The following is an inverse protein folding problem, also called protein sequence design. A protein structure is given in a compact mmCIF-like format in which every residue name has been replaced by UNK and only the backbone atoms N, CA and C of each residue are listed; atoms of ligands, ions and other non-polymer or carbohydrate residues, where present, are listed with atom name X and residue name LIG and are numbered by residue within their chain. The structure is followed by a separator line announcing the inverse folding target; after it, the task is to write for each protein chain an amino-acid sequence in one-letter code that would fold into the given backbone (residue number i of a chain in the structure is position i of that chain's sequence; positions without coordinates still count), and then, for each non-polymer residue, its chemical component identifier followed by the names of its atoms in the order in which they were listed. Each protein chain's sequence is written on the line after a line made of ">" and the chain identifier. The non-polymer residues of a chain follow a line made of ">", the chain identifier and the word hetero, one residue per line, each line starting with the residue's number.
data_IF_300524772305
#
_entry.id   IF_300524772305
#
_cell.length_a   1.000
_cell.length_b   1.000
_cell.length_c   1.000
_cell.angle_alpha   90.00
_cell.angle_beta   90.00
_cell.angle_gamma   90.00
#
_symmetry.space_group_name_H-M   'P 1'
#
loop_
_entity.id
_entity.type
_entity.pdbx_description
1 polymer ?
#
# COMPACT_ATOMS: atom_id res chain seq x y z
N UNK A 1 -26.37 18.02 -25.73
CA UNK A 1 -26.97 16.85 -25.78
C UNK A 1 -25.70 15.81 -25.62
N UNK A 2 -25.85 15.07 -24.15
CA UNK A 2 -25.06 14.27 -23.49
C UNK A 2 -24.70 13.12 -24.51
N UNK A 3 -23.96 12.63 -25.00
CA UNK A 3 -23.37 11.42 -25.20
C UNK A 3 -23.41 10.15 -25.03
N UNK A 4 -23.38 10.23 -23.83
CA UNK A 4 -23.31 9.31 -23.00
C UNK A 4 -24.99 9.08 -21.99
N UNK A 5 -25.62 8.32 -22.57
CA UNK A 5 -26.10 7.42 -22.19
C UNK A 5 -26.09 6.74 -20.80
N UNK A 6 -26.60 7.22 -19.94
CA UNK A 6 -26.18 6.38 -18.49
C UNK A 6 -26.41 4.96 -18.59
N UNK A 7 -25.55 3.97 -19.04
CA UNK A 7 -25.68 2.68 -18.66
C UNK A 7 -25.75 2.24 -16.59
N UNK A 8 -26.22 2.03 -16.83
CA UNK A 8 -26.68 1.42 -15.02
C UNK A 8 -25.06 1.19 -14.35
N UNK A 9 -24.21 2.11 -13.89
CA UNK A 9 -23.07 2.09 -13.63
C UNK A 9 -23.51 1.89 -11.85
N UNK A 10 -23.26 0.38 -11.94
CA UNK A 10 -23.29 -0.41 -10.42
C UNK A 10 -22.15 0.24 -9.66
N UNK A 11 -22.40 1.63 -8.77
CA UNK A 11 -20.93 1.23 -7.26
C UNK A 11 -21.20 0.50 -6.35
N UNK A 12 -19.85 0.36 -6.03
CA UNK A 12 -19.78 -0.32 -4.29
C UNK A 12 -20.76 0.02 -3.51
N UNK A 13 -21.34 1.42 -3.43
CA UNK A 13 -21.73 2.20 -2.74
C UNK A 13 -23.60 1.56 -2.88
N UNK A 14 -23.99 1.57 -4.12
CA UNK A 14 -25.40 0.53 -4.36
C UNK A 14 -25.20 -0.96 -3.87
N UNK A 15 -24.15 -1.78 -3.84
CA UNK A 15 -24.26 -3.18 -3.81
C UNK A 15 -24.84 -3.17 -1.90
N UNK A 16 -26.07 -4.66 -1.70
CA UNK A 16 -26.32 -4.40 -0.43
C UNK A 16 -24.88 -4.92 0.39
N UNK A 17 -25.08 -4.89 1.37
CA UNK A 17 -23.80 -5.50 2.32
C UNK A 17 -24.36 -6.25 2.89
N UNK A 18 -23.95 -7.53 2.62
CA UNK A 18 -24.18 -8.80 3.59
C UNK A 18 -23.52 -8.16 4.80
N UNK A 19 -24.22 -8.86 5.92
CA UNK A 19 -24.22 -8.68 7.32
C UNK A 19 -23.14 -10.18 7.42
N UNK A 20 -21.88 -10.03 8.88
CA UNK A 20 -21.13 -11.07 8.90
C UNK A 20 -21.57 -11.87 9.44
N UNK A 21 -22.80 -11.90 10.02
CA UNK A 21 -23.59 -13.80 10.52
C UNK A 21 -23.77 -14.38 9.14
N UNK A 22 -23.87 -14.03 7.95
CA UNK A 22 -24.14 -14.64 6.64
C UNK A 22 -23.16 -14.77 6.12
N UNK A 23 -22.14 -13.91 5.95
CA UNK A 23 -20.99 -14.00 4.91
C UNK A 23 -20.37 -15.19 4.62
N UNK A 24 -20.33 -16.66 5.57
CA UNK A 24 -19.88 -17.65 5.03
C UNK A 24 -20.70 -18.15 4.18
N UNK A 25 -22.36 -18.01 4.15
CA UNK A 25 -22.99 -18.79 2.52
C UNK A 25 -22.27 -17.63 1.16
N UNK A 26 -22.14 -16.61 1.29
CA UNK A 26 -22.15 -15.79 -0.07
C UNK A 26 -20.66 -15.83 -0.19
N UNK A 27 -19.50 -15.83 1.25
CA UNK A 27 -18.45 -16.63 0.84
C UNK A 27 -18.05 -18.09 -0.08
N UNK A 28 -18.64 -19.11 0.42
CA UNK A 28 -18.67 -20.29 0.06
C UNK A 28 -19.18 -20.23 -1.61
N UNK A 29 -20.15 -19.74 -1.78
CA UNK A 29 -20.61 -19.63 -3.46
C UNK A 29 -19.95 -18.87 -3.91
N UNK A 30 -18.66 -18.19 -3.62
CA UNK A 30 -18.25 -17.11 -4.13
C UNK A 30 -16.89 -17.83 -4.74
N UNK A 31 -16.40 -18.70 -3.38
CA UNK A 31 -15.16 -19.42 -3.63
C UNK A 31 -15.33 -20.65 -4.38
N UNK A 32 -16.56 -21.48 -4.63
CA UNK A 32 -17.01 -22.28 -5.60
C UNK A 32 -16.95 -22.23 -7.10
N UNK A 33 -17.62 -20.97 -7.11
CA UNK A 33 -17.93 -20.00 -8.24
C UNK A 33 -16.55 -19.37 -9.17
N UNK A 34 -15.52 -19.01 -8.42
CA UNK A 34 -14.41 -18.84 -8.98
C UNK A 34 -13.19 -19.79 -8.78
N UNK A 35 -13.47 -20.44 -8.11
CA UNK A 35 -12.04 -21.45 -7.74
C UNK A 35 -11.05 -20.86 -6.89
N UNK A 36 -11.36 -20.05 -5.73
CA UNK A 36 -11.27 -19.66 -4.96
C UNK A 36 -10.63 -17.95 -5.17
N UNK A 37 -10.88 -17.13 -5.84
CA UNK A 37 -10.51 -16.16 -6.37
C UNK A 37 -11.77 -15.13 -5.94
N UNK A 38 -11.46 -13.61 -4.85
CA UNK A 38 -12.51 -13.02 -4.40
C UNK A 38 -12.40 -11.40 -5.57
N UNK A 39 -13.44 -11.03 -6.44
CA UNK A 39 -13.37 -9.67 -6.45
C UNK A 39 -13.35 -8.40 -5.54
N UNK A 40 -12.72 -7.88 -5.84
CA UNK A 40 -12.58 -6.56 -4.61
C UNK A 40 -13.25 -5.34 -5.37
N UNK A 41 -13.88 -4.36 -4.17
CA UNK A 41 -14.10 -3.57 -5.22
C UNK A 41 -13.22 -1.97 -4.47
N UNK A 42 -13.21 -0.97 -5.41
CA UNK A 42 -11.97 0.16 -5.30
C UNK A 42 -12.39 0.81 -3.94
N UNK A 43 -11.08 0.43 -3.01
CA UNK A 43 -11.18 1.45 -1.64
C UNK A 43 -10.56 2.74 -1.54
N UNK A 44 -11.21 3.53 -1.18
CA UNK A 44 -10.56 4.85 -0.96
C UNK A 44 -10.18 5.92 -0.41
N UNK A 45 -9.56 6.32 0.11
CA UNK A 45 -8.55 6.73 1.48
C UNK A 45 -8.18 8.37 1.11
N UNK A 46 -9.45 9.16 1.63
CA UNK A 46 -8.56 10.95 1.47
C UNK A 46 -7.46 11.02 3.08
N UNK A 47 -6.40 12.24 2.16
CA UNK A 47 -5.29 12.54 3.24
C UNK A 47 -5.61 14.31 2.79
N UNK A 48 -5.28 14.51 4.22
CA UNK A 48 -5.34 15.96 4.37
C UNK A 48 -4.07 17.03 4.24
N UNK A 49 -2.80 15.76 3.90
CA UNK A 49 -1.30 16.46 4.21
C UNK A 49 -1.25 17.06 2.96
N UNK A 50 -1.60 17.23 1.59
CA UNK A 50 -1.49 17.75 0.30
C UNK A 50 -2.43 17.61 -1.00
N UNK A 51 -2.65 18.08 -1.72
CA UNK A 51 -3.71 18.02 -2.79
C UNK A 51 -3.21 16.64 -3.31
N UNK A 52 -4.60 16.03 -3.67
CA UNK A 52 -3.82 14.80 -4.30
C UNK A 52 -3.61 14.68 -5.60
N UNK A 53 -2.83 13.88 -6.12
CA UNK A 53 -1.92 13.80 -7.40
C UNK A 53 -3.31 13.74 -8.25
N UNK A 54 -2.56 13.15 -9.64
CA UNK A 54 -3.81 12.51 -10.75
C UNK A 54 -3.81 11.34 -11.23
N UNK A 55 -2.68 10.30 -10.83
CA UNK A 55 -2.00 9.39 -10.99
C UNK A 55 -2.68 7.99 -10.65
N UNK A 56 -3.73 8.09 -9.78
CA UNK A 56 -4.42 7.21 -9.06
C UNK A 56 -5.51 6.74 -9.79
N UNK A 57 -5.93 6.92 -11.34
CA UNK A 57 -6.97 7.24 -11.86
C UNK A 57 -8.54 7.19 -11.57
N UNK A 58 -8.52 8.51 -9.69
CA UNK A 58 -9.93 8.68 -9.63
C UNK A 58 -9.79 9.39 -10.62
N UNK A 59 -11.72 10.34 -11.14
CA UNK A 59 -12.22 11.71 -11.72
C UNK A 59 -11.30 12.64 -11.48
N UNK A 60 -10.90 13.32 -11.65
CA UNK A 60 -10.78 14.84 -10.98
C UNK A 60 -11.83 15.45 -10.14
N UNK A 61 -13.19 15.17 -10.81
CA UNK A 61 -14.43 16.00 -10.23
C UNK A 61 -14.38 14.69 -9.13
N UNK A 62 -13.93 14.01 -8.70
CA UNK A 62 -14.21 13.21 -7.18
C UNK A 62 -13.23 13.01 -6.02
N UNK A 63 -12.10 14.09 -7.03
CA UNK A 63 -11.14 14.37 -5.50
C UNK A 63 -11.56 14.34 -4.05
N UNK A 64 -12.45 15.21 -3.96
CA UNK A 64 -12.98 15.43 -2.88
C UNK A 64 -14.40 14.81 -2.56
N UNK A 65 -14.60 13.77 -2.77
CA UNK A 65 -15.81 13.19 -3.29
C UNK A 65 -16.26 12.71 -1.65
N UNK A 66 -15.10 12.75 -0.65
CA UNK A 66 -15.50 11.63 0.48
C UNK A 66 -15.39 13.12 1.80
N UNK A 67 -15.65 14.79 1.24
CA UNK A 67 -15.64 15.99 2.40
C UNK A 67 -14.47 16.89 1.80
N UNK A 68 -14.66 17.60 1.71
CA UNK A 68 -13.88 18.74 1.59
C UNK A 68 -12.41 18.83 2.69
N UNK A 69 -12.88 18.87 3.84
CA UNK A 69 -12.54 19.04 5.31
C UNK A 69 -11.91 18.05 5.76
N UNK A 70 -11.73 16.40 4.84
CA UNK A 70 -11.68 15.39 4.78
C UNK A 70 -10.33 15.42 4.36
N UNK A 71 -9.75 16.34 3.57
CA UNK A 71 -8.63 15.98 2.48
C UNK A 71 -9.13 15.56 1.23
N UNK A 72 -8.25 15.46 0.03
CA UNK A 72 -8.16 14.93 -0.86
C UNK A 72 -8.09 13.13 -0.95
N UNK A 73 -8.82 12.84 -1.73
CA UNK A 73 -8.87 10.80 -2.24
C UNK A 73 -7.63 11.00 -3.00
N UNK A 74 -6.67 10.65 -2.35
CA UNK A 74 -5.09 10.57 -2.38
C UNK A 74 -4.34 8.86 -2.69
N UNK A 75 -5.38 8.26 -2.05
CA UNK A 75 -4.73 6.66 -1.21
C UNK A 75 -5.91 6.09 -2.11
N UNK A 76 -5.72 4.73 -2.57
CA UNK A 76 -6.22 3.57 -3.03
C UNK A 76 -5.60 2.34 -2.41
N UNK A 77 -6.65 1.32 -1.50
CA UNK A 77 -5.73 0.70 -0.69
C UNK A 77 -6.44 -0.69 -1.27
N UNK A 78 -5.53 -1.41 -1.14
CA UNK A 78 -5.86 -2.92 -1.94
C UNK A 78 -5.71 -4.07 -0.81
N UNK A 79 -7.09 -5.00 -0.85
CA UNK A 79 -6.66 -6.35 0.19
C UNK A 79 -6.74 -5.95 1.42
N UNK A 80 -7.39 -4.86 1.99
CA UNK A 80 -7.06 -4.26 3.09
C UNK A 80 -8.37 -4.64 4.15
N UNK A 81 -7.45 -5.12 5.25
CA UNK A 81 -8.30 -5.87 6.83
C UNK A 81 -8.59 -4.78 7.80
N UNK A 82 -7.50 -3.50 7.18
CA UNK A 82 -6.91 -2.49 8.51
C UNK A 82 -7.79 -1.15 8.01
N UNK A 83 -8.33 -0.87 9.38
CA UNK A 83 -9.23 0.70 9.34
C UNK A 83 -7.89 1.99 9.00
N UNK A 84 -8.28 2.66 8.37
CA UNK A 84 -7.58 4.06 8.58
C UNK A 84 -7.14 4.76 9.66
N UNK A 85 -6.62 5.41 10.20
CA UNK A 85 -6.37 6.14 11.05
C UNK A 85 -6.93 7.89 10.83
N UNK A 86 -7.54 8.38 10.00
CA UNK A 86 -8.04 8.92 9.88
C UNK A 86 -9.00 9.90 10.75
N UNK A 87 -9.14 11.25 11.74
CA UNK A 87 -9.89 11.91 12.17
C UNK A 87 -11.36 12.10 11.64
N UNK A 88 -12.33 11.42 11.94
CA UNK A 88 -13.70 12.20 11.63
C UNK A 88 -13.85 10.34 10.16
N UNK A 89 -13.51 9.39 10.59
CA UNK A 89 -13.26 8.19 9.43
C UNK A 89 -14.72 7.58 9.44
N UNK A 90 -15.16 7.07 8.21
CA UNK A 90 -16.39 6.20 8.22
C UNK A 90 -15.98 4.97 8.80
N UNK A 91 -17.05 3.96 9.63
CA UNK A 91 -16.44 2.96 10.11
C UNK A 91 -15.91 1.65 9.34
N UNK A 92 -15.94 1.62 8.01
CA UNK A 92 -15.15 0.78 6.83
C UNK A 92 -13.94 1.40 6.21
N UNK A 93 -13.54 2.93 6.66
CA UNK A 93 -13.03 3.36 5.74
C UNK A 93 -11.24 2.60 6.22
N UNK A 94 -10.67 2.09 4.94
CA UNK A 94 -9.61 1.23 4.68
C UNK A 94 -9.86 0.04 4.71
N UNK A 95 -11.23 -0.51 4.95
CA UNK A 95 -11.59 -1.79 4.67
C UNK A 95 -11.90 -2.15 2.66
N UNK A 96 -11.25 -3.03 2.68
CA UNK A 96 -11.45 -3.76 1.27
C UNK A 96 -12.04 -4.82 1.27
N UNK A 97 -14.14 -4.33 0.60
CA UNK A 97 -15.21 -5.14 0.23
C UNK A 97 -14.86 -5.99 -0.97
N UNK A 98 -15.28 -7.48 -0.68
CA UNK A 98 -15.90 -8.63 -1.77
C UNK A 98 -16.52 -8.12 -1.98
N UNK A 99 -16.70 -8.56 -3.66
CA UNK A 99 -18.15 -8.44 -4.29
C UNK A 99 -18.45 -10.17 -4.80
N UNK A 100 -19.65 -10.41 -4.94
CA UNK A 100 -19.86 -11.82 -5.89
C UNK A 100 -21.68 -11.31 -5.79
N UNK A 101 -21.74 -11.65 -7.32
CA UNK A 101 -23.37 -11.44 -8.13
C UNK A 101 -23.71 -9.77 -7.60
N UNK A 102 -24.45 -9.74 -7.10
CA UNK A 102 -25.14 -8.08 -6.08
C UNK A 102 -25.19 -8.21 -4.93
N UNK A 103 -23.77 -8.92 -4.10
CA UNK A 103 -23.50 -8.19 -2.86
C UNK A 103 -22.09 -8.23 -2.54
N UNK A 104 -21.86 -7.35 -1.75
CA UNK A 104 -20.56 -7.11 -0.96
C UNK A 104 -20.64 -7.48 0.56
N UNK A 105 -19.56 -8.14 1.10
CA UNK A 105 -18.54 -8.19 2.34
C UNK A 105 -17.88 -8.21 2.74
N UNK A 106 -17.10 -8.17 3.56
CA UNK A 106 -16.19 -7.30 4.01
C UNK A 106 -14.72 -8.31 4.23
N UNK A 107 -13.55 -8.19 3.39
CA UNK A 107 -12.79 -9.29 3.41
C UNK A 107 -12.31 -9.13 4.58
N UNK A 108 -12.26 -8.84 5.45
CA UNK A 108 -11.81 -9.05 7.26
C UNK A 108 -13.05 -10.05 7.92
N UNK A 109 -14.58 -9.77 7.59
CA UNK A 109 -14.97 -10.78 7.95
C UNK A 109 -14.82 -12.08 7.26
N UNK A 110 -14.80 -12.20 6.25
CA UNK A 110 -14.36 -13.25 5.42
C UNK A 110 -13.29 -14.26 6.06
N UNK A 111 -12.18 -13.31 5.86
CA UNK A 111 -10.87 -14.09 7.31
C UNK A 111 -11.52 -14.05 8.02
N UNK A 112 -12.38 -13.60 8.65
CA UNK A 112 -12.71 -14.62 10.17
C UNK A 112 -13.24 -15.61 10.15
N UNK A 113 -14.09 -15.43 9.18
CA UNK A 113 -15.04 -16.99 8.86
C UNK A 113 -13.89 -18.19 8.29
N UNK A 114 -13.22 -17.62 7.53
CA UNK A 114 -12.58 -18.92 6.39
C UNK A 114 -10.77 -18.99 6.53
N UNK A 115 -10.62 -18.16 7.47
CA UNK A 115 -9.03 -17.85 8.03
C UNK A 115 -7.96 -18.72 7.00
N UNK A 116 -7.83 -20.36 8.17
CA UNK A 116 -7.36 -20.90 7.56
C UNK A 116 -7.57 -21.53 5.93
N UNK A 117 -8.58 -21.39 5.42
CA UNK A 117 -8.86 -21.49 4.12
C UNK A 117 -8.24 -20.47 2.65
N UNK A 118 -8.70 -19.00 3.35
CA UNK A 118 -8.36 -17.77 2.82
C UNK A 118 -6.81 -17.64 2.78
N UNK A 119 -6.42 -17.87 3.99
CA UNK A 119 -4.89 -16.68 4.21
C UNK A 119 -3.52 -17.77 4.44
N UNK A 120 -3.87 -19.56 4.57
CA UNK A 120 -3.45 -20.48 4.76
C UNK A 120 -2.95 -20.92 6.35
N UNK A 121 -3.32 -22.10 6.52
CA UNK A 121 -3.23 -22.67 8.19
C UNK A 121 -2.19 -21.70 9.04
N UNK A 122 -0.91 -21.76 8.21
CA UNK A 122 -0.30 -21.00 9.32
C UNK A 122 -0.08 -19.62 9.39
N UNK A 123 -0.50 -18.74 8.54
CA UNK A 123 -0.66 -17.28 8.76
C UNK A 123 -1.80 -17.06 9.79
N UNK A 124 -3.10 -17.72 9.17
CA UNK A 124 -3.79 -17.79 10.38
C UNK A 124 -3.67 -18.36 11.89
N UNK A 125 -2.71 -19.11 12.16
CA UNK A 125 -2.37 -20.07 13.22
C UNK A 125 -1.41 -18.78 13.75
N UNK A 126 -0.49 -17.74 13.18
CA UNK A 126 -0.08 -16.63 13.68
C UNK A 126 -0.55 -16.02 14.02
N UNK A 127 -1.27 -15.14 13.34
CA UNK A 127 -1.69 -13.77 13.37
C UNK A 127 -2.92 -13.50 13.47
N UNK A 128 -4.01 -14.90 13.19
CA UNK A 128 -5.57 -14.46 13.37
C UNK A 128 -6.27 -13.26 12.51
N UNK A 129 -5.72 -13.27 11.52
CA UNK A 129 -6.21 -11.92 10.18
C UNK A 129 -5.26 -11.76 9.84
N UNK A 130 -5.53 -11.14 8.18
CA UNK A 130 -4.79 -10.88 7.43
C UNK A 130 -3.96 -9.60 7.27
N UNK A 131 -2.67 -10.11 8.23
CA UNK A 131 -2.02 -8.74 8.99
C UNK A 131 -1.07 -7.54 7.81
N UNK A 132 -1.59 -7.75 6.30
CA UNK A 132 -1.00 -6.95 5.95
C UNK A 132 -1.56 -6.26 4.60
N UNK A 133 -1.27 -4.97 4.02
CA UNK A 133 -2.31 -4.51 2.87
C UNK A 133 -1.03 -3.85 1.65
N UNK A 134 -1.80 -2.85 0.45
CA UNK A 134 -0.78 -2.54 -0.23
C UNK A 134 -1.88 -1.00 -0.51
N UNK A 135 -1.17 -0.19 -1.10
CA UNK A 135 -2.19 0.79 -1.61
C UNK A 135 -1.65 1.33 -2.49
N UNK A 136 -1.94 2.40 -3.76
CA UNK A 136 -1.39 3.04 -4.40
C UNK A 136 -1.52 4.56 -3.16
N UNK A 137 -0.64 5.45 -3.54
CA UNK A 137 -0.70 6.72 -2.76
C UNK A 137 -0.39 7.97 -4.12
N UNK A 138 -0.85 9.14 -4.03
CA UNK A 138 -0.24 9.95 -5.17
C UNK A 138 -0.65 11.24 -4.84
N UNK A 139 0.83 12.60 -4.15
CA UNK A 139 0.28 13.18 -4.05
C UNK A 139 0.82 14.78 -5.09
N UNK A 140 0.23 15.84 -4.82
CA UNK A 140 0.93 16.65 -5.92
C UNK A 140 2.38 17.18 -5.07
N UNK A 141 2.95 16.51 -3.91
CA UNK A 141 4.49 16.79 -3.76
C UNK A 141 4.81 15.80 -2.75
N UNK A 142 5.79 15.73 -2.25
CA UNK A 142 6.69 14.84 -1.13
C UNK A 142 5.23 14.91 0.01
N UNK A 143 4.90 14.35 0.95
CA UNK A 143 4.03 14.09 1.99
C UNK A 143 5.12 14.53 2.92
N UNK A 144 4.13 15.40 4.31
CA UNK A 144 5.17 15.66 5.47
C UNK A 144 6.25 14.52 5.90
N UNK A 145 7.48 15.26 5.99
CA UNK A 145 8.89 13.71 6.49
C UNK A 145 8.34 13.67 7.87
N UNK A 146 8.11 12.36 8.24
CA UNK A 146 7.69 11.68 8.77
C UNK A 146 8.20 9.95 9.55
N UNK A 147 8.00 9.40 10.33
CA UNK A 147 8.25 8.37 10.58
C UNK A 147 7.16 7.31 11.02
N UNK A 148 7.18 6.39 10.98
CA UNK A 148 6.36 4.73 11.63
C UNK A 148 6.74 4.44 12.63
N UNK A 149 5.74 4.59 13.75
CA UNK A 149 6.48 3.41 15.08
C UNK A 149 6.90 2.22 14.77
N UNK A 150 7.98 1.75 15.66
CA UNK A 150 8.18 0.45 15.53
C UNK A 150 7.28 -0.45 16.39
N UNK A 151 7.45 -1.90 16.34
CA UNK A 151 6.22 -2.83 17.13
C UNK A 151 6.30 -2.47 18.71
N UNK A 152 7.34 -2.07 19.14
CA UNK A 152 7.41 -1.85 20.50
C UNK A 152 7.10 -0.51 21.20
N UNK A 153 7.06 0.69 20.16
CA UNK A 153 6.88 1.83 20.34
C UNK A 153 5.25 1.82 20.06
N UNK A 154 4.62 1.20 18.86
CA UNK A 154 3.56 1.42 18.66
C UNK A 154 2.73 0.44 20.09
N UNK A 155 2.85 -0.73 20.48
CA UNK A 155 2.50 -1.42 21.63
C UNK A 155 2.20 -0.33 22.63
N UNK A 156 2.88 0.80 22.92
CA UNK A 156 2.29 1.30 24.08
C UNK A 156 1.13 2.16 23.93
N UNK A 157 0.41 2.26 22.70
CA UNK A 157 -0.75 2.63 22.44
C UNK A 157 -2.12 1.66 22.23
N UNK A 158 -1.41 0.65 22.34
CA UNK A 158 -2.31 -0.60 21.84
C UNK A 158 -2.03 -0.99 20.20
N UNK A 159 -1.20 -0.30 19.35
CA UNK A 159 -1.33 -0.77 17.91
C UNK A 159 -0.06 -1.39 17.80
N UNK A 160 -0.19 -1.42 16.51
CA UNK A 160 1.21 -2.55 15.85
C UNK A 160 2.05 -1.44 15.05
N UNK A 161 3.42 -1.86 14.85
CA UNK A 161 4.60 -1.10 14.23
C UNK A 161 4.01 -1.49 12.48
N UNK A 162 4.41 -0.48 11.66
CA UNK A 162 4.51 -0.09 10.55
C UNK A 162 5.42 -0.12 9.64
N UNK A 163 6.27 -1.49 9.52
CA UNK A 163 7.25 -1.57 8.30
C UNK A 163 6.42 -1.44 7.05
N UNK A 164 7.50 -0.78 6.18
CA UNK A 164 6.55 -0.66 4.72
C UNK A 164 7.74 -0.79 3.33
N UNK A 165 7.22 -0.66 2.52
CA UNK A 165 8.20 -0.28 1.30
C UNK A 165 7.43 0.47 0.30
N UNK A 166 8.35 0.80 -1.30
CA UNK A 166 7.89 1.68 -1.70
C UNK A 166 7.98 0.55 -3.40
N UNK A 167 7.16 0.64 -4.51
CA UNK A 167 7.82 0.02 -5.97
C UNK A 167 6.84 1.25 -6.36
N UNK A 168 7.49 1.96 -7.53
CA UNK A 168 7.28 3.06 -8.00
C UNK A 168 6.72 2.37 -10.04
N UNK A 169 5.55 2.06 -9.81
CA UNK A 169 5.24 1.20 -10.99
C UNK A 169 5.26 2.01 -12.35
N UNK A 170 5.98 1.78 -13.72
CA UNK A 170 6.01 2.75 -14.88
C UNK A 170 4.43 2.66 -15.09
N UNK A 171 3.58 2.32 -15.18
CA UNK A 171 2.05 1.96 -15.61
C UNK A 171 1.55 3.54 -15.07
N UNK A 172 1.51 4.02 -13.94
CA UNK A 172 1.42 4.96 -13.32
C UNK A 172 2.40 6.49 -13.22
N UNK A 173 3.65 6.24 -13.61
CA UNK A 173 4.59 7.05 -13.59
C UNK A 173 4.63 6.91 -14.97
N UNK A 174 4.42 7.68 -15.96
CA UNK A 174 4.49 7.61 -17.34
C UNK A 174 5.42 8.74 -17.77
N UNK A 175 5.74 9.95 -16.44
CA UNK A 175 6.86 10.92 -16.85
C UNK A 175 7.58 11.05 -15.15
N UNK A 176 8.76 11.52 -14.91
CA UNK A 176 9.08 11.76 -13.79
C UNK A 176 8.49 12.74 -13.09
N UNK A 177 7.56 13.83 -13.25
CA UNK A 177 6.76 15.09 -13.18
C UNK A 177 8.14 15.65 -13.29
N UNK A 178 8.34 16.89 -12.57
CA UNK A 178 9.29 17.99 -12.26
C UNK A 178 10.21 17.62 -11.89
N UNK A 179 10.85 16.97 -10.90
CA UNK A 179 11.61 16.44 -9.89
C UNK A 179 11.65 15.24 -9.09
N UNK A 180 11.76 14.16 -9.92
CA UNK A 180 11.42 11.91 -8.93
C UNK A 180 12.11 12.48 -7.75
N UNK A 181 12.10 12.67 -6.60
CA UNK A 181 12.51 12.86 -5.35
C UNK A 181 12.18 11.96 -4.08
N UNK A 182 12.44 11.73 -3.59
CA UNK A 182 12.19 11.24 -2.12
C UNK A 182 13.01 11.62 -1.09
N UNK A 183 12.77 11.45 0.47
CA UNK A 183 13.37 11.36 1.56
C UNK A 183 13.58 10.71 2.11
N UNK A 184 14.43 9.59 2.95
CA UNK A 184 15.06 8.87 3.50
C UNK A 184 15.76 8.92 4.51
N UNK A 185 15.79 8.90 5.93
CA UNK A 185 16.66 8.90 6.64
C UNK A 185 17.36 10.31 6.88
N UNK A 186 18.60 10.40 7.71
CA UNK A 186 19.15 12.42 7.93
C UNK A 186 20.39 12.03 7.39
N UNK A 187 20.46 13.16 6.86
CA UNK A 187 22.37 13.24 6.27
C UNK A 187 23.52 12.91 7.63
N UNK A 188 24.43 11.87 6.91
CA UNK A 188 25.48 11.21 7.83
C UNK A 188 25.87 12.23 8.45
N UNK A 189 25.85 12.04 10.21
CA UNK A 189 27.01 13.42 10.98
C UNK A 189 25.48 13.90 11.38
N UNK A 190 24.52 13.89 11.08
CA UNK A 190 23.60 14.63 11.98
C UNK A 190 23.53 14.32 13.51
N UNK A 191 23.11 14.96 14.21
CA UNK A 191 23.22 14.79 16.23
C UNK A 191 21.16 15.18 16.39
N UNK A 192 21.05 14.48 17.34
CA UNK A 192 20.14 14.21 17.85
C UNK A 192 19.37 16.00 18.37
N UNK A 193 20.88 16.43 18.80
CA UNK A 193 20.95 17.72 19.20
C UNK A 193 19.80 18.58 17.65
N UNK A 194 20.40 18.30 16.96
CA UNK A 194 20.16 19.57 15.84
C UNK A 194 18.67 18.76 15.28
N UNK A 195 18.41 17.87 15.92
CA UNK A 195 16.89 17.44 15.47
C UNK A 195 15.63 17.95 16.30
N UNK A 196 16.44 18.16 17.60
CA UNK A 196 15.23 18.35 18.96
C UNK A 196 15.52 20.04 18.68
N UNK A 197 16.46 20.85 17.96
CA UNK A 197 16.14 22.44 17.62
C UNK A 197 14.77 22.44 16.60
N UNK A 198 14.75 21.60 15.81
CA UNK A 198 13.61 21.15 14.66
C UNK A 198 12.09 21.21 15.26
N UNK A 199 12.46 20.37 16.63
CA UNK A 199 10.85 20.26 17.35
C UNK A 199 10.64 21.17 18.30
N UNK A 200 11.76 22.28 18.28
CA UNK A 200 12.00 22.91 19.71
C UNK A 200 11.37 24.26 18.77
N UNK A 201 11.47 24.04 17.35
CA UNK A 201 10.90 25.41 16.33
C UNK A 201 9.61 25.19 15.92
N UNK A 202 9.00 24.46 16.15
CA UNK A 202 7.75 23.91 15.68
C UNK A 202 6.69 25.26 15.41
N UNK A 203 6.24 26.06 16.36
CA UNK A 203 5.25 27.21 16.17
C UNK A 203 6.61 28.75 15.49
N UNK A 204 7.76 28.67 15.20
CA UNK A 204 8.67 29.59 14.48
C UNK A 204 9.00 29.48 13.35
N UNK A 205 7.97 29.34 12.53
CA UNK A 205 7.93 29.43 11.16
C UNK A 205 8.30 27.85 10.54
N UNK A 206 8.92 27.20 9.31
CA UNK A 206 9.16 26.31 8.72
C UNK A 206 10.25 25.94 9.89
N UNK A 207 10.36 24.53 10.43
CA UNK A 207 11.04 23.99 11.32
C UNK A 207 12.62 23.27 10.91
N UNK A 208 12.80 23.62 9.69
CA UNK A 208 14.03 23.08 9.28
C UNK A 208 14.73 21.50 9.12
N UNK A 209 13.43 21.13 9.29
CA UNK A 209 13.96 19.21 9.30
C UNK A 209 14.44 18.78 7.56
N UNK A 210 13.83 19.64 6.73
CA UNK A 210 14.56 19.35 5.42
C UNK A 210 15.74 19.23 5.25
N UNK A 211 16.95 20.18 5.91
CA UNK A 211 17.77 20.71 5.67
C UNK A 211 18.52 20.01 6.25
N UNK A 212 17.80 18.49 7.38
CA UNK A 212 18.95 17.83 8.05
C UNK A 212 18.71 16.28 7.03
N UNK A 213 17.50 16.32 6.06
CA UNK A 213 17.23 14.93 5.28
C UNK A 213 17.90 14.58 4.67
N UNK A 214 18.24 13.69 4.11
CA UNK A 214 18.87 12.86 2.93
C UNK A 214 17.94 12.82 1.86
N UNK A 215 18.11 13.14 0.53
CA UNK A 215 17.31 12.85 -0.74
C UNK A 215 18.10 12.36 -1.69
N UNK A 216 17.09 11.24 -2.27
CA UNK A 216 17.46 10.43 -3.10
C UNK A 216 16.65 10.72 -4.21
N UNK A 217 17.28 11.06 -5.46
CA UNK A 217 16.53 11.17 -6.87
C UNK A 217 15.83 9.52 -7.32
N UNK A 218 14.65 9.26 -7.55
CA UNK A 218 13.45 7.69 -7.68
C UNK A 218 13.71 8.14 -9.24
N UNK A 219 13.70 6.37 -9.25
CA UNK A 219 13.59 5.92 -10.67
C UNK A 219 12.33 4.73 -10.63
N UNK A 220 11.82 4.88 -11.88
CA UNK A 220 10.37 3.93 -12.55
C UNK A 220 11.21 2.54 -12.25
N UNK A 221 10.16 1.76 -12.22
CA UNK A 221 10.22 -0.01 -11.74
C UNK A 221 11.57 0.04 -10.65
N UNK A 222 11.89 0.52 -9.82
CA UNK A 222 12.68 0.24 -9.01
C UNK A 222 11.66 0.76 -7.40
N UNK A 223 11.91 -0.24 -6.20
CA UNK A 223 11.73 0.15 -4.74
C UNK A 223 12.79 0.24 -3.77
N UNK A 224 12.44 0.65 -2.35
CA UNK A 224 12.77 0.70 -1.71
C UNK A 224 12.43 -0.25 -0.05
N UNK A 225 12.66 -0.90 0.47
CA UNK A 225 12.24 -0.73 1.88
C UNK A 225 12.61 -0.03 3.04
N UNK A 226 11.22 0.29 3.87
CA UNK A 226 11.73 1.59 4.73
C UNK A 226 11.23 1.15 6.22
N UNK A 227 12.34 0.91 7.03
CA UNK A 227 12.05 0.46 8.51
C UNK A 227 11.54 1.10 9.33
N UNK A 228 10.49 0.58 10.04
CA UNK A 228 9.81 1.28 11.34
C UNK A 228 11.30 2.52 12.07
N UNK A 229 10.72 3.38 12.17
CA UNK A 229 12.24 4.91 12.86
C UNK A 229 12.78 5.62 12.24
N UNK A 230 12.54 5.23 10.61
CA UNK A 230 13.34 5.95 9.82
C UNK A 230 12.31 6.96 9.35
N UNK A 231 12.68 7.66 9.66
CA UNK A 231 12.69 9.86 9.01
C UNK A 231 12.61 9.27 7.02
N UNK A 232 10.99 9.60 6.84
CA UNK A 232 10.91 9.97 5.29
C UNK A 232 9.93 10.71 5.03
N UNK A 233 10.06 11.09 3.60
CA UNK A 233 8.72 12.28 2.87
C UNK A 233 8.74 11.30 1.63
N UNK A 234 7.84 10.51 1.12
CA UNK A 234 7.46 10.01 0.01
C UNK A 234 6.92 11.12 -1.07
N UNK A 235 7.97 10.63 -2.27
CA UNK A 235 8.22 11.88 -3.10
C UNK A 235 7.34 12.01 -4.17
N UNK A 236 7.55 12.49 -5.06
CA UNK A 236 6.78 13.16 -6.02
C UNK A 236 6.29 12.00 -7.20
N UNK A 237 6.66 10.74 -7.41
CA UNK A 237 6.27 9.23 -7.67
C UNK A 237 5.34 8.67 -7.08
N UNK A 238 4.15 8.83 -7.62
CA UNK A 238 3.11 7.33 -7.64
C UNK A 238 3.24 6.44 -7.10
N UNK A 239 3.00 5.74 -5.83
CA UNK A 239 3.36 4.91 -4.96
C UNK A 239 2.81 3.66 -4.90
N UNK A 240 3.38 2.59 -4.91
CA UNK A 240 2.54 1.66 -4.81
C UNK A 240 3.42 0.80 -3.04
N UNK A 241 2.40 0.57 -2.52
CA UNK A 241 3.60 0.57 -0.95
C UNK A 241 2.90 -0.81 -0.13
N UNK A 242 3.41 -1.91 -0.67
CA UNK A 242 2.82 -3.02 0.46
C UNK A 242 3.66 -2.89 1.84
N UNK A 243 2.74 -3.08 2.51
CA UNK A 243 3.37 -2.83 4.28
C UNK A 243 2.56 -3.80 4.98
N UNK A 244 2.59 -3.78 6.36
CA UNK A 244 2.44 -4.17 7.34
C UNK A 244 0.81 -3.36 7.80
N UNK A 245 -0.74 -3.95 8.26
CA UNK A 245 -1.51 -3.77 8.52
C UNK A 245 -1.56 -2.84 9.61
N UNK A 246 -1.11 -1.57 9.53
CA UNK A 246 -0.95 -0.60 10.73
C UNK A 246 -1.30 0.37 9.90
N UNK A 247 -1.87 1.47 10.71
CA UNK A 247 -1.37 2.87 10.19
C UNK A 247 -1.24 3.98 11.14
N UNK A 248 -0.14 3.32 12.29
CA UNK A 248 0.66 4.22 12.65
C UNK A 248 1.58 5.76 11.95
N UNK A 249 1.90 6.73 12.55
CA UNK A 249 2.75 7.50 12.27
C UNK A 249 3.11 8.55 13.04
N UNK A 250 4.16 9.45 12.83
CA UNK A 250 4.81 10.81 13.84
C UNK A 250 5.26 11.86 12.21
N UNK A 251 4.35 12.63 12.18
CA UNK A 251 4.79 13.75 11.72
C UNK A 251 6.13 15.03 11.80
N UNK A 252 6.80 14.80 11.67
CA UNK A 252 8.35 15.00 12.10
C UNK A 252 8.32 16.71 11.15
N UNK A 253 7.71 17.13 10.25
CA UNK A 253 7.72 18.46 9.77
C UNK A 253 6.76 19.23 9.74
N UNK A 254 6.52 20.32 10.26
CA UNK A 254 5.65 20.89 10.32
C UNK A 254 5.21 21.99 9.44
N UNK A 255 5.58 22.32 8.31
CA UNK A 255 4.96 22.74 7.19
C UNK A 255 5.34 22.19 5.89
N UNK A 256 4.36 22.12 5.43
CA UNK A 256 4.69 21.49 3.61
C UNK A 256 3.97 22.34 3.05
N UNK A 257 4.55 22.34 1.13
CA UNK A 257 4.13 23.13 0.40
C UNK A 257 3.26 24.31 1.13
N UNK A 258 3.79 25.11 2.00
CA UNK A 258 2.73 26.21 2.60
C UNK A 258 1.87 25.72 3.37
N UNK A 259 1.19 24.02 3.84
CA UNK A 259 0.43 23.54 4.77
C UNK A 259 0.65 23.61 6.07
N UNK A 260 0.19 24.01 7.29
CA UNK A 260 0.95 23.44 8.56
C UNK A 260 -0.09 22.07 9.24
N UNK A 261 1.15 21.71 9.67
CA UNK A 261 1.05 20.58 10.31
C UNK A 261 0.82 20.14 11.52
N UNK A 262 -0.37 20.36 12.45
CA UNK A 262 -0.64 20.59 13.94
C UNK A 262 0.43 18.96 14.23
N UNK A 263 0.79 19.74 15.42
CA UNK A 263 1.76 19.02 16.79
C UNK A 263 0.71 17.67 17.28
N UNK A 264 -0.05 17.77 16.95
CA UNK A 264 -1.03 16.37 17.56
C UNK A 264 -0.63 15.81 16.34
N UNK A 265 -0.17 15.57 15.19
CA UNK A 265 -0.02 14.64 14.32
C UNK A 265 1.50 13.65 14.11
N UNK A 266 2.36 15.04 15.28
CA UNK A 266 3.39 13.98 15.64
C UNK A 266 3.01 13.13 16.46
N UNK A 267 2.30 13.28 17.56
CA UNK A 267 2.31 12.59 18.66
C UNK A 267 1.08 11.88 19.03
N UNK A 268 -0.02 11.42 17.78
CA UNK A 268 -1.12 11.11 17.81
C UNK A 268 -0.80 9.71 18.69
N UNK A 269 -0.04 8.83 18.11
CA UNK A 269 0.35 7.48 17.99
C UNK A 269 1.45 7.23 19.59
N UNK A 270 1.62 8.27 20.33
CA UNK A 270 2.54 8.26 21.66
C UNK A 270 1.81 8.55 22.69
N UNK A 271 1.89 7.59 23.99
CA UNK A 271 1.48 7.97 25.05
C UNK A 271 0.65 9.66 25.79
N UNK A 272 0.00 9.42 25.95
CA UNK A 272 -0.60 11.16 25.77
C UNK A 272 0.72 11.71 26.87
N UNK A 273 0.63 11.38 27.85
CA UNK A 273 2.28 11.45 29.00
C UNK A 273 3.14 12.32 28.47
N UNK A 274 3.71 11.47 27.09
CA UNK A 274 4.93 11.36 25.98
C UNK A 274 4.99 12.74 25.29
N UNK A 275 3.55 13.62 24.82
CA UNK A 275 3.40 14.41 23.93
C UNK A 275 4.56 15.85 24.03
N UNK A 276 4.96 15.87 24.92
CA UNK A 276 5.44 17.28 25.03
C UNK A 276 6.95 16.41 25.72
N UNK A 277 7.55 15.18 25.59
CA UNK A 277 8.76 14.40 25.98
C UNK A 277 9.17 14.09 24.67
N UNK A 278 10.39 15.70 24.82
CA UNK A 278 11.35 15.37 23.06
C UNK A 278 12.32 14.39 23.53
N UNK A 279 12.73 14.09 24.60
CA UNK A 279 13.81 12.64 24.31
C UNK A 279 13.01 11.58 24.33
N UNK A 280 12.08 11.43 24.62
CA UNK A 280 10.93 10.38 24.17
C UNK A 280 10.22 10.06 22.76
N UNK A 281 10.18 11.52 21.85
CA UNK A 281 9.42 11.61 20.90
C UNK A 281 10.76 11.21 19.76
N UNK A 282 12.26 11.77 19.91
CA UNK A 282 13.40 11.72 19.47
C UNK A 282 13.70 10.10 19.56
N UNK A 283 13.54 9.18 20.52
CA UNK A 283 13.77 8.48 21.01
C UNK A 283 13.28 6.90 20.36
N UNK A 284 12.22 7.24 19.90
CA UNK A 284 11.24 6.68 18.91
C UNK A 284 11.81 6.34 17.11
N UNK A 285 12.77 6.88 16.95
CA UNK A 285 13.85 7.10 16.06
C UNK A 285 14.82 5.81 15.76
N UNK A 286 14.86 4.94 15.06
CA UNK A 286 16.35 4.33 14.82
C UNK A 286 17.37 4.98 14.07
N UNK A 287 17.98 5.53 15.08
CA UNK A 287 19.06 6.55 15.62
C UNK A 287 19.56 5.89 14.17
N UNK A 288 20.34 4.92 14.24
CA UNK A 288 21.65 4.18 13.09
C UNK A 288 20.97 3.94 11.77
N UNK A 289 19.74 3.80 11.67
CA UNK A 289 19.56 3.38 10.71
C UNK A 289 18.99 5.19 9.67
N UNK A 290 18.63 6.31 10.50
CA UNK A 290 18.62 7.40 10.00
C UNK A 290 19.61 8.06 9.71
N UNK A 291 20.93 7.14 9.64
CA UNK A 291 22.09 8.40 9.92
C UNK A 291 23.04 7.35 8.99
N UNK A 292 22.11 6.56 8.33
CA UNK A 292 23.38 5.60 7.81
C UNK A 292 23.74 6.19 6.24
N UNK A 293 25.51 5.90 6.02
CA UNK A 293 25.60 6.86 4.54
C UNK A 293 25.53 5.23 3.53
N UNK A 294 24.93 4.27 4.27
CA UNK A 294 24.65 3.22 3.22
C UNK A 294 23.18 2.44 3.08
N UNK A 295 22.55 3.63 3.83
CA UNK A 295 20.92 3.26 3.25
C UNK A 295 20.61 2.91 2.37
N UNK A 296 20.95 3.45 1.01
CA UNK A 296 20.55 3.13 0.02
C UNK A 296 21.09 1.95 -0.63
N UNK A 297 21.73 1.25 -0.38
CA UNK A 297 22.94 -0.05 -0.39
C UNK A 297 21.84 -1.02 0.24
N UNK A 298 21.58 -0.64 1.25
CA UNK A 298 20.48 -1.30 2.37
C UNK A 298 19.40 -1.55 2.23
N UNK A 299 18.54 -0.58 1.26
CA UNK A 299 17.18 -0.98 1.13
C UNK A 299 16.78 -0.31 0.09
N UNK A 300 17.42 -0.11 -1.23
CA UNK A 300 17.31 0.45 -2.55
C UNK A 300 16.81 -1.31 -3.19
N UNK A 301 15.54 -1.28 -3.67
CA UNK A 301 15.49 -2.45 -4.55
C UNK A 301 15.42 -2.26 -5.97
N UNK A 302 16.21 -3.00 -7.02
CA UNK A 302 16.21 -3.34 -8.50
C UNK A 302 15.17 -4.68 -8.06
N UNK A 303 14.35 -4.53 -9.85
CA UNK A 303 13.95 -5.42 -9.94
C UNK A 303 14.58 -6.99 -10.39
N UNK A 304 14.65 -7.97 -9.57
CA UNK A 304 14.83 -9.12 -10.03
C UNK A 304 14.07 -10.08 -10.53
N UNK A 305 14.25 -11.22 -11.48
CA UNK A 305 13.04 -12.11 -12.08
C UNK A 305 13.14 -13.17 -10.90
N UNK A 306 11.88 -13.59 -10.89
CA UNK A 306 11.64 -14.39 -9.83
C UNK A 306 11.34 -16.02 -10.67
N UNK A 307 10.70 -16.22 -11.74
CA UNK A 307 10.31 -16.95 -12.68
C UNK A 307 9.97 -16.13 -14.11
N UNK A 308 10.48 -16.99 -15.34
CA UNK A 308 9.67 -16.80 -16.87
C UNK A 308 9.68 -17.58 -17.77
N UNK A 309 8.71 -17.19 -18.67
CA UNK A 309 8.28 -18.42 -19.62
C UNK A 309 7.96 -17.68 -20.96
N UNK A 310 7.79 -18.30 -22.16
CA UNK A 310 7.44 -18.19 -23.83
C UNK A 310 5.90 -16.63 -23.20
N UNK A 311 6.80 -15.76 -23.54
CA UNK A 311 5.89 -14.68 -23.78
C UNK A 311 5.10 -14.06 -22.24
N UNK A 312 5.94 -14.19 -21.29
CA UNK A 312 5.70 -13.72 -19.55
C UNK A 312 6.90 -13.30 -18.86
N UNK A 313 6.63 -12.79 -17.94
CA UNK A 313 8.03 -12.67 -17.08
C UNK A 313 7.53 -12.24 -15.51
N UNK A 314 7.71 -12.94 -14.43
CA UNK A 314 7.79 -12.14 -13.12
C UNK A 314 8.49 -11.98 -12.07
N UNK A 315 8.64 -10.51 -11.68
CA UNK A 315 9.44 -10.15 -11.11
C UNK A 315 9.08 -9.92 -9.47
N UNK A 316 10.71 -10.25 -9.17
CA UNK A 316 10.42 -9.61 -7.55
C UNK A 316 10.51 -8.29 -7.11
N UNK A 317 9.56 -7.27 -7.21
CA UNK A 317 9.36 -5.80 -6.86
C UNK A 317 9.72 -5.33 -5.44
N UNK A 318 9.39 -5.89 -4.38
CA UNK A 318 9.81 -5.99 -2.74
C UNK A 318 9.87 -7.31 -2.46
N UNK A 319 11.08 -7.16 -1.71
CA UNK A 319 11.82 -8.02 -1.01
C UNK A 319 12.76 -8.13 -0.31
N UNK A 320 12.83 -9.32 0.78
CA UNK A 320 14.29 -8.70 2.09
C UNK A 320 13.54 -8.84 2.98
N UNK A 321 13.82 -8.69 4.33
CA UNK A 321 13.54 -8.54 5.91
C UNK A 321 13.78 -7.15 6.09
N UNK A 322 12.90 -7.01 7.30
CA UNK A 322 13.07 -5.57 7.98
C UNK A 322 13.49 -6.39 9.15
N UNK A 323 14.46 -6.22 9.71
CA UNK A 323 14.62 -6.44 11.00
C UNK A 323 15.10 -8.16 11.08
N UNK A 324 15.28 -8.59 9.97
CA UNK A 324 15.34 -10.14 9.91
C UNK A 324 14.58 -10.93 9.86
N UNK A 325 13.23 -10.52 9.43
CA UNK A 325 11.63 -10.69 9.44
C UNK A 325 11.12 -10.53 8.25
N UNK A 326 10.73 -11.73 7.83
CA UNK A 326 10.16 -11.69 6.25
C UNK A 326 8.62 -10.98 6.70
N UNK A 327 8.00 -9.68 6.73
CA UNK A 327 7.05 -9.67 7.28
C UNK A 327 6.17 -9.05 5.65
N UNK A 328 6.62 -8.47 4.50
CA UNK A 328 5.61 -8.49 3.08
C UNK A 328 6.96 -9.04 1.78
N UNK A 329 6.53 -9.32 1.11
CA UNK A 329 6.69 -9.01 -0.24
C UNK A 329 5.94 -8.35 -1.67
N UNK A 330 5.99 -8.28 -2.70
CA UNK A 330 5.49 -7.80 -3.81
C UNK A 330 6.51 -8.62 -4.98
N UNK A 331 5.47 -9.21 -5.98
CA UNK A 331 5.84 -9.33 -7.53
C UNK A 331 4.89 -8.57 -8.29
N UNK A 332 5.33 -8.46 -9.52
CA UNK A 332 5.16 -7.60 -10.51
C UNK A 332 5.20 -8.79 -11.44
N UNK A 333 3.53 -9.45 -12.85
CA UNK A 333 3.68 -9.75 -13.62
C UNK A 333 3.72 -9.82 -14.67
N UNK A 334 4.24 -9.64 -15.87
CA UNK A 334 4.34 -8.91 -17.65
C UNK A 334 4.03 -10.83 -17.85
N UNK A 335 2.20 -10.56 -18.95
CA UNK A 335 1.75 -11.66 -20.41
C UNK A 335 1.83 -10.90 -21.56
N UNK A 336 2.29 -10.73 -22.26
CA UNK A 336 2.05 -10.81 -23.30
C UNK A 336 0.67 -10.47 -24.40
N UNK A 337 0.30 -9.87 -24.98
CA UNK A 337 -0.37 -10.20 -25.79
C UNK A 337 -0.60 -11.96 -26.24
N UNK A 338 -1.54 -12.55 -26.20
CA UNK A 338 -2.04 -13.84 -26.51
C UNK A 338 -1.52 -14.67 -26.07
N UNK A 339 -0.73 -14.42 -24.55
CA UNK A 339 0.20 -15.89 -23.96
C UNK A 339 -0.60 -16.00 -22.63
N UNK A 340 -0.20 -17.14 -22.32
CA UNK A 340 -1.11 -17.23 -20.61
C UNK A 340 0.44 -17.87 -19.91
N UNK A 341 0.20 -17.83 -18.55
CA UNK A 341 0.84 -18.62 -17.60
C UNK A 341 0.26 -19.08 -16.40
N UNK A 342 0.60 -19.96 -15.65
CA UNK A 342 -0.22 -20.39 -14.55
C UNK A 342 0.95 -19.82 -13.13
N UNK A 343 0.15 -19.24 -12.40
CA UNK A 343 0.62 -18.61 -11.20
C UNK A 343 0.43 -19.76 -10.22
N UNK A 344 1.55 -20.29 -9.26
CA UNK A 344 1.00 -21.16 -8.50
C UNK A 344 2.30 -20.43 -7.05
N UNK A 345 1.45 -20.06 -6.55
CA UNK A 345 2.40 -18.94 -4.92
C UNK A 345 2.07 -19.41 -3.76
N UNK A 346 3.03 -19.53 -2.93
CA UNK A 346 2.80 -20.95 -1.91
C UNK A 346 1.84 -19.85 -0.57
N UNK A 347 1.78 -18.52 -1.20
CA UNK A 347 0.42 -18.25 0.03
C UNK A 347 -0.67 -17.43 -0.85
N UNK A 348 -1.55 -16.89 0.08
CA UNK A 348 -2.53 -16.22 -0.59
C UNK A 348 -1.60 -14.64 -0.61
N UNK A 349 -2.36 -13.62 -1.59
CA UNK A 349 -1.92 -12.79 -2.47
C UNK A 349 -3.08 -11.37 -2.57
N UNK A 350 -3.24 -10.02 -2.66
CA UNK A 350 -3.59 -9.23 -3.42
C UNK A 350 -3.08 -8.69 -4.81
N UNK A 351 -3.99 -8.69 -6.09
CA UNK A 351 -3.60 -8.89 -6.96
C UNK A 351 -4.09 -7.16 -7.29
N UNK A 352 -3.48 -6.29 -8.55
CA UNK A 352 -4.17 -4.65 -8.94
C UNK A 352 -3.60 -5.28 -10.24
N UNK A 353 -4.16 -5.34 -11.76
CA UNK A 353 -4.17 -4.86 -12.91
C UNK A 353 -3.55 -3.21 -13.00
N UNK A 354 -2.36 -3.26 -13.40
CA UNK A 354 -1.91 -1.32 -14.11
C UNK A 354 -1.84 -1.49 -15.27
N UNK A 355 -1.97 -2.51 -16.03
CA UNK A 355 -1.93 -2.12 -17.84
C UNK A 355 -2.88 -3.80 -17.95
N UNK A 356 -3.52 -2.96 -19.27
CA UNK A 356 -4.24 -4.25 -20.31
C UNK A 356 -5.70 -4.73 -19.51
N UNK A 357 -5.57 -5.64 -20.76
CA UNK A 357 -6.98 -6.83 -19.96
C UNK A 357 -6.54 -8.04 -20.11
N UNK A 358 -7.52 -9.32 -19.41
CA UNK A 358 -7.18 -10.32 -19.46
C UNK A 358 -7.79 -11.23 -18.94
N UNK A 359 -7.39 -12.21 -17.65
CA UNK A 359 -8.39 -13.35 -17.08
C UNK A 359 -7.25 -13.77 -15.98
N UNK A 360 -8.05 -13.87 -15.16
CA UNK A 360 -7.07 -14.02 -13.79
C UNK A 360 -8.39 -15.51 -13.42
N UNK A 361 -8.22 -16.95 -13.56
CA UNK A 361 -8.85 -18.00 -13.49
C UNK A 361 -10.25 -17.71 -14.10
N UNK A 362 -11.30 -17.60 -13.27
CA UNK A 362 -12.72 -17.39 -14.01
C UNK A 362 -13.10 -16.08 -14.09
N UNK A 363 -12.42 -14.91 -13.53
CA UNK A 363 -12.23 -13.47 -13.41
C UNK A 363 -11.91 -12.44 -14.45
N UNK A 364 -12.47 -11.87 -15.23
CA UNK A 364 -12.48 -11.31 -16.21
C UNK A 364 -11.11 -9.87 -15.67
N UNK A 365 -10.32 -9.26 -16.09
CA UNK A 365 -9.23 -8.09 -15.23
C UNK A 365 -9.35 -7.02 -16.61
N UNK A 366 -9.04 -5.78 -15.72
CA UNK A 366 -9.43 -4.81 -16.69
C UNK A 366 -8.74 -4.00 -15.85
N UNK A 367 -7.78 -2.94 -16.61
CA UNK A 367 -7.38 -1.60 -16.02
C UNK A 367 -8.28 -0.33 -16.58
N UNK A 368 -8.42 0.41 -15.75
CA UNK A 368 -9.18 1.21 -15.56
C UNK A 368 -8.54 2.25 -16.74
N UNK A 369 -8.89 3.31 -17.03
CA UNK A 369 -8.46 4.21 -17.86
C UNK A 369 -8.44 5.30 -16.76
N UNK A 370 -9.59 5.49 -16.14
CA UNK A 370 -10.44 6.43 -15.03
C UNK A 370 -11.49 6.06 -14.62
N UNK A 371 -11.74 6.34 -13.36
CA UNK A 371 -12.85 5.45 -12.77
C UNK A 371 -14.06 6.84 -11.85
N UNK A 372 -14.77 6.77 -11.72
CA UNK A 372 -15.90 7.38 -10.78
C UNK A 372 -15.58 6.94 -8.84
N UNK A 373 -15.93 8.13 -8.09
CA UNK A 373 -15.57 7.50 -6.70
C UNK A 373 -17.34 6.67 -6.66
N UNK A 374 -17.06 5.50 -5.85
CA UNK A 374 -18.46 4.82 -5.91
C UNK A 374 -18.15 3.45 -7.55
N UNK A 375 -17.77 4.01 -8.58
CA UNK A 375 -17.73 2.93 -9.41
C UNK A 375 -16.91 1.50 -9.24
N UNK A 376 -17.52 0.26 -9.46
CA UNK A 376 -16.53 -1.18 -9.42
C UNK A 376 -15.83 -0.72 -10.70
N UNK A 377 -14.32 -1.86 -10.72
CA UNK A 377 -13.84 -1.62 -11.21
C UNK A 377 -13.73 -3.47 -11.51
N UNK A 378 -12.91 -4.25 -12.71
CA UNK A 378 -12.15 -5.51 -12.65
C UNK A 378 -10.65 -5.57 -12.71
N UNK A 379 -10.45 -4.64 -11.90
CA UNK A 379 -8.54 -4.88 -11.87
C UNK A 379 -8.51 -5.54 -10.79
N UNK A 380 -9.04 -5.36 -9.72
CA UNK A 380 -8.55 -5.44 -8.18
C UNK A 380 -9.26 -7.18 -7.34
N UNK A 381 -8.30 -8.43 -7.48
CA UNK A 381 -8.66 -9.48 -6.98
C UNK A 381 -8.02 -10.10 -5.43
N UNK A 382 -8.36 -10.32 -4.54
CA UNK A 382 -7.90 -10.92 -3.14
C UNK A 382 -7.56 -12.79 -4.14
N UNK A 383 -6.47 -13.25 -4.01
CA UNK A 383 -6.07 -14.84 -4.79
C UNK A 383 -5.78 -15.33 -2.84
N UNK A 384 -7.19 -16.29 -2.81
CA UNK A 384 -6.83 -17.04 -1.51
C UNK A 384 -5.60 -18.01 -1.59
N UNK A 385 -5.64 -18.83 -0.42
CA UNK A 385 -4.23 -19.62 0.04
C UNK A 385 -4.75 -20.76 -0.92
N UNK A 386 -6.25 -21.06 -1.21
CA UNK A 386 -6.82 -22.11 -1.76
C UNK A 386 -6.17 -21.96 -3.47
N UNK A 387 -6.61 -21.00 -3.75
CA UNK A 387 -6.61 -20.81 -5.45
C UNK A 387 -5.51 -20.84 -5.67
N UNK A 388 -4.09 -20.31 -4.72
CA UNK A 388 -2.83 -20.08 -5.10
C UNK A 388 -1.86 -21.32 -5.21
N UNK A 389 -2.47 -22.50 -3.95
CA UNK A 389 -1.71 -23.43 -3.79
C UNK A 389 -2.02 -24.56 -5.28
N UNK A 390 -3.57 -24.54 -5.48
CA UNK A 390 -3.65 -25.23 -6.86
C UNK A 390 -3.11 -24.66 -7.98
N UNK A 391 -3.12 -23.08 -8.47
CA UNK A 391 -1.89 -22.85 -9.41
C UNK A 391 -3.36 -21.98 -10.06
N UNK A 392 -3.47 -20.69 -10.48
CA UNK A 392 -4.38 -19.83 -11.23
C UNK A 392 -3.99 -19.56 -12.76
N UNK A 393 -4.42 -20.15 -13.93
CA UNK A 393 -3.93 -19.29 -14.71
C UNK A 393 -4.46 -17.82 -14.78
N UNK A 394 -3.25 -17.09 -15.77
CA UNK A 394 -3.48 -15.46 -16.29
C UNK A 394 -3.38 -15.88 -17.77
N UNK A 395 -4.44 -15.06 -18.44
CA UNK A 395 -4.28 -15.26 -19.82
C UNK A 395 -4.02 -13.99 -20.24
N UNK A 396 -3.40 -13.05 -21.34
CA UNK A 396 -3.48 -11.80 -21.83
C UNK A 396 -4.68 -11.80 -23.21
N UNK A 397 -5.82 -11.82 -22.96
CA UNK A 397 -6.56 -11.49 -24.56
C UNK A 397 -6.59 -9.95 -25.25
N UNK A 398 -6.01 -9.32 -24.64
CA UNK A 398 -6.01 -8.12 -24.89
C UNK A 398 -4.97 -8.00 -26.03
N UNK A 399 -4.34 -6.53 -26.18
CA UNK A 399 -3.64 -6.02 -27.59
C UNK A 399 -2.47 -5.54 -27.05
N UNK A 400 -2.26 -5.43 -25.93
CA UNK A 400 -0.84 -4.71 -24.99
C UNK A 400 -1.03 -5.85 -23.88
N UNK A 401 0.28 -5.37 -22.97
CA UNK A 401 1.01 -6.45 -21.90
C UNK A 401 0.03 -6.21 -20.99
N UNK A 402 -0.94 -7.48 -20.41
CA UNK A 402 -0.99 -7.31 -19.36
C UNK A 402 -0.58 -7.10 -18.01
N UNK A 403 -0.30 -6.25 -17.04
CA UNK A 403 0.29 -6.22 -15.94
C UNK A 403 -0.39 -6.15 -14.97
N UNK A 404 0.10 -6.76 -13.81
CA UNK A 404 -0.13 -7.35 -12.34
C UNK A 404 0.44 -7.22 -11.28
N UNK A 405 0.27 -6.32 -10.50
CA UNK A 405 1.40 -6.23 -9.30
C UNK A 405 0.43 -7.34 -8.18
N UNK A 406 1.21 -8.26 -7.09
CA UNK A 406 0.81 -8.71 -6.50
C UNK A 406 1.53 -8.41 -4.82
N UNK A 407 0.95 -8.26 -3.98
CA UNK A 407 1.89 -8.48 -2.93
C UNK A 407 1.59 -10.13 -1.60
N UNK A 408 2.19 -10.09 -0.95
CA UNK A 408 1.79 -11.43 0.01
C UNK A 408 2.68 -11.05 1.38
N UNK A 409 1.62 -11.84 2.16
CA UNK A 409 1.80 -11.74 3.65
C UNK A 409 3.44 -12.42 4.17
N UNK A 410 3.38 -12.26 5.47
CA UNK A 410 4.71 -12.75 5.96
C UNK A 410 4.95 -14.20 6.18
N UNK A 411 6.15 -14.50 6.20
CA UNK A 411 6.85 -15.78 5.60
C UNK A 411 6.03 -16.63 4.97
N UNK A 412 5.80 -15.87 3.57
CA UNK A 412 5.36 -16.95 2.46
C UNK A 412 6.04 -17.73 1.76
N UNK A 413 7.35 -16.90 1.95
CA UNK A 413 8.00 -17.86 0.85
C UNK A 413 9.53 -18.31 1.55
N UNK A 414 10.22 -19.54 1.56
CA UNK A 414 10.81 -20.08 1.97
C UNK A 414 12.27 -19.30 2.04
N UNK A 415 12.65 -18.69 0.22
CA UNK A 415 13.86 -17.89 0.39
C UNK A 415 13.69 -16.42 -0.19
N UNK A 416 14.39 -15.71 -0.21
CA UNK A 416 13.85 -14.35 -0.59
C UNK A 416 15.63 -14.20 -1.67
N UNK A 417 15.34 -13.10 -2.43
CA UNK A 417 16.70 -12.79 -3.19
C UNK A 417 16.81 -11.30 -1.83
N UNK A 418 18.53 -11.12 -1.84
CA UNK A 418 19.14 -10.77 -1.26
C UNK A 418 19.31 -9.15 -1.54
N UNK A 419 18.89 -8.00 -0.87
CA UNK A 419 18.66 -6.59 -1.00
C UNK A 419 20.58 -6.25 -1.09
N UNK A 420 20.69 -5.64 -2.35
CA UNK A 420 21.95 -5.11 -3.08
C UNK A 420 22.16 -6.30 -3.69
N UNK A 421 22.05 -7.61 -3.81
CA UNK A 421 22.43 -8.35 -4.63
C UNK A 421 22.69 -8.35 -6.27
N UNK A 422 22.09 -7.15 -6.50
CA UNK A 422 22.64 -6.05 -8.07
C UNK A 422 23.66 -5.74 -8.33
N UNK A 423 24.68 -5.88 -7.12
CA UNK A 423 25.75 -5.04 -7.54
C UNK A 423 27.63 -6.32 -7.62
N UNK A 424 26.58 -7.40 -8.07
CA UNK A 424 27.47 -8.32 -7.88
C UNK A 424 27.71 -9.36 -9.23
#
# INVERSE_FOLDING_TARGET
>A
MSLFEKKDMVSSQSLPVTQSDNVRQILDRAMDATGGLLRLTPTWVPRSFLHPGKRIRLHPDDYYAMGAERGGIDERWFGSTTECANENREATEGLSFCRFEREAFLLRDAVDECGAALIGAQMWGKYKKWPVYSKFFDNMGPIPHHMHQSFDDAALVGQEGKPESYYFPPQYNNCDNNFPHTFMGLEPGTTKAELRKCLENWSKGENGILDLSKAYRLKRGTGWLIPPGVLHAPGSLCTYEPQWGSDVFGMFQNIVEGRYVPWSLLVKDMPEEKHQDLDFIIGQLDWEKNVDPNFKDNNYLEPIVADQGPGWCDRWIVYGTVDGEQLFTARELTVEPGCKCVLKDPGASSWITVQGKGRLGALDLQTPVIMRYGQLSEDEVFITHHAASAGVEVENNGSEPLVGLRYFGPSTWDELPAVGGHKA
#
